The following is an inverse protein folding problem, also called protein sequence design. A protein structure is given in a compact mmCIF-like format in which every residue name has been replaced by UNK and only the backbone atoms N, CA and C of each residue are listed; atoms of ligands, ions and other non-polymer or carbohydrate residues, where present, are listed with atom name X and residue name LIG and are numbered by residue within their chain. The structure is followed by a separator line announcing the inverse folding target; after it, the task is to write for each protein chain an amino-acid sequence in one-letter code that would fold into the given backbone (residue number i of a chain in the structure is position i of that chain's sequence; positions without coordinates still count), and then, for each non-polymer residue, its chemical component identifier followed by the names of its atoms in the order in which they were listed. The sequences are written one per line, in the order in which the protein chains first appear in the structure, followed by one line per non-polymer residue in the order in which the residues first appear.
data_IF_112861852525
#
_entry.id   IF_112861852525
#
_cell.length_a   1.000
_cell.length_b   1.000
_cell.length_c   1.000
_cell.angle_alpha   90.00
_cell.angle_beta   90.00
_cell.angle_gamma   90.00
#
_symmetry.space_group_name_H-M   'P 1'
#
loop_
_entity.id
_entity.type
_entity.pdbx_description
1 polymer ?
#
# COMPACT_ATOMS: atom_id res chain seq x y z
N UNK A 1 26.80 -1.72 -39.79
CA UNK A 1 25.66 -0.31 -39.47
C UNK A 1 25.35 -0.88 -38.15
N UNK A 2 24.94 -0.40 -37.00
CA UNK A 2 24.76 -1.65 -35.90
C UNK A 2 23.18 -0.38 -35.56
N UNK A 3 22.09 -1.75 -36.02
CA UNK A 3 20.85 -1.06 -35.44
C UNK A 3 20.48 -0.70 -34.48
N UNK A 4 20.42 0.78 -34.00
CA UNK A 4 20.04 1.03 -32.32
C UNK A 4 18.88 1.20 -32.64
N UNK A 5 18.87 -0.60 -31.39
CA UNK A 5 17.24 -0.91 -30.68
C UNK A 5 16.69 0.39 -29.59
N UNK A 6 15.63 0.81 -30.53
CA UNK A 6 15.07 2.01 -29.47
C UNK A 6 14.29 1.36 -28.50
N UNK A 7 14.92 1.31 -27.63
CA UNK A 7 13.75 0.98 -26.67
C UNK A 7 12.49 1.41 -26.28
N UNK A 8 11.36 0.59 -26.56
CA UNK A 8 9.98 0.29 -26.13
C UNK A 8 9.80 1.13 -25.21
N UNK A 9 9.60 2.29 -24.20
CA UNK A 9 9.20 2.98 -23.08
C UNK A 9 8.02 2.03 -22.63
N UNK A 10 7.72 1.19 -21.81
CA UNK A 10 6.38 0.56 -21.58
C UNK A 10 4.96 1.65 -21.33
N UNK A 11 3.89 1.27 -22.43
CA UNK A 11 3.37 2.25 -22.05
C UNK A 11 2.30 3.10 -20.36
N UNK A 12 1.98 3.89 -20.20
CA UNK A 12 1.83 4.31 -18.86
C UNK A 12 0.78 3.49 -18.62
N UNK A 13 0.90 3.27 -17.04
CA UNK A 13 -0.03 2.02 -16.58
C UNK A 13 -1.63 2.71 -16.70
N UNK A 14 -2.64 1.95 -16.67
CA UNK A 14 -4.32 2.32 -17.09
C UNK A 14 -4.48 3.46 -15.71
N UNK A 15 -4.82 4.37 -15.61
CA UNK A 15 -4.42 5.89 -14.73
C UNK A 15 -5.98 5.45 -14.43
N UNK A 16 -5.97 5.28 -12.91
CA UNK A 16 -7.03 5.14 -12.00
C UNK A 16 -8.26 5.84 -11.97
N UNK A 17 -9.22 6.40 -12.76
CA UNK A 17 -10.36 7.00 -12.68
C UNK A 17 -11.08 6.78 -11.31
N UNK A 18 -10.66 7.51 -10.13
CA UNK A 18 -11.48 7.30 -8.63
C UNK A 18 -12.14 8.68 -8.42
N UNK A 19 -13.36 8.82 -8.16
CA UNK A 19 -13.61 10.03 -7.34
C UNK A 19 -13.03 10.56 -5.95
N UNK A 20 -12.98 11.47 -5.48
CA UNK A 20 -13.27 11.57 -3.92
C UNK A 20 -13.85 10.81 -3.03
N UNK A 21 -15.09 10.42 -3.38
CA UNK A 21 -15.99 9.65 -2.33
C UNK A 21 -15.29 8.67 -2.82
N UNK A 22 -15.16 8.37 -4.08
CA UNK A 22 -14.83 6.41 -3.88
C UNK A 22 -13.22 5.95 -3.16
N UNK A 23 -12.50 7.60 -3.25
CA UNK A 23 -11.36 7.41 -2.73
C UNK A 23 -11.69 7.76 -1.03
N UNK A 24 -12.56 7.96 -0.53
CA UNK A 24 -12.87 7.50 0.82
C UNK A 24 -13.63 6.65 1.51
N UNK A 25 -14.20 6.15 0.18
CA UNK A 25 -14.90 4.64 0.22
C UNK A 25 -13.76 3.86 0.48
N UNK A 26 -12.79 3.34 -0.41
CA UNK A 26 -12.06 2.32 -0.68
C UNK A 26 -10.99 2.91 0.78
N UNK A 27 -10.74 4.07 1.28
CA UNK A 27 -9.98 3.99 2.38
C UNK A 27 -10.62 3.44 3.51
N UNK A 28 -12.05 4.29 3.85
CA UNK A 28 -12.55 3.66 5.13
C UNK A 28 -12.62 1.86 4.78
N UNK A 29 -12.91 1.22 3.93
CA UNK A 29 -13.41 -0.17 3.96
C UNK A 29 -11.75 -0.73 4.51
N UNK A 30 -10.49 -0.24 3.65
CA UNK A 30 -9.50 -0.69 3.83
C UNK A 30 -8.82 -0.88 5.17
N UNK A 31 -8.99 0.50 5.66
CA UNK A 31 -8.92 0.67 6.84
C UNK A 31 -10.11 -0.71 8.14
N UNK A 32 -11.11 -0.69 7.94
CA UNK A 32 -11.79 -1.21 8.93
C UNK A 32 -11.67 -2.84 8.75
N UNK A 33 -10.88 -3.60 7.54
CA UNK A 33 -10.79 -4.46 7.04
C UNK A 33 -9.23 -5.41 7.25
N UNK A 34 -8.28 -4.09 7.50
CA UNK A 34 -6.95 -4.35 7.24
C UNK A 34 -6.21 -3.46 8.20
N UNK A 35 -6.46 -2.56 8.63
CA UNK A 35 -5.64 -1.94 9.96
C UNK A 35 -4.71 -2.39 10.63
N UNK A 36 -4.75 -3.76 11.25
CA UNK A 36 -3.91 -4.34 11.81
C UNK A 36 -3.06 -5.47 10.93
N UNK A 37 -3.17 -5.25 9.94
CA UNK A 37 -2.25 -5.76 8.77
C UNK A 37 -1.15 -4.90 8.38
N UNK A 38 0.38 -5.52 7.57
CA UNK A 38 1.21 -4.97 7.12
C UNK A 38 0.56 -4.07 6.14
N UNK A 39 1.91 -2.71 5.94
CA UNK A 39 1.23 -2.18 4.39
C UNK A 39 0.67 -3.06 3.12
N UNK A 40 1.89 -3.96 3.25
CA UNK A 40 1.24 -5.01 2.11
C UNK A 40 -0.35 -5.76 2.11
N UNK A 41 -0.81 -5.39 3.10
CA UNK A 41 -1.91 -6.30 3.50
C UNK A 41 -3.05 -5.10 3.20
N UNK A 42 -2.76 -4.17 3.70
CA UNK A 42 -3.64 -2.82 2.72
C UNK A 42 -3.70 -2.61 1.69
N UNK A 43 -2.25 -2.88 0.75
CA UNK A 43 -2.49 -3.17 -0.75
C UNK A 43 -2.90 -4.14 -1.60
N UNK A 44 -2.82 -5.30 -0.74
CA UNK A 44 -3.91 -6.64 -1.17
C UNK A 44 -5.14 -6.47 -1.29
N UNK A 45 -5.54 -5.58 0.03
CA UNK A 45 -7.15 -5.65 -0.11
C UNK A 45 -7.36 -4.45 -1.03
N UNK A 46 -6.75 -3.17 -1.42
CA UNK A 46 -6.73 -2.26 -2.17
C UNK A 46 -7.25 -3.03 -3.86
N UNK A 47 -6.10 -3.49 -4.08
CA UNK A 47 -5.68 -5.01 -5.37
C UNK A 47 -7.11 -5.34 -5.58
N UNK A 48 -7.57 -6.03 -4.38
CA UNK A 48 -9.07 -7.08 -4.57
C UNK A 48 -9.85 -6.12 -5.00
N UNK A 49 -10.75 -4.81 -4.55
CA UNK A 49 -11.83 -3.77 -4.74
C UNK A 49 -11.28 -3.51 -6.40
N UNK A 50 -10.35 -3.06 -6.86
CA UNK A 50 -9.26 -2.67 -8.23
C UNK A 50 -9.71 -3.86 -8.94
N UNK A 51 -9.67 -4.94 -8.76
CA UNK A 51 -9.88 -6.27 -9.26
C UNK A 51 -11.27 -6.52 -9.53
N UNK A 52 -11.97 -5.97 -8.77
CA UNK A 52 -13.55 -6.21 -8.54
C UNK A 52 -14.06 -5.42 -9.46
N UNK A 53 -13.39 -4.07 -9.82
CA UNK A 53 -14.23 -3.00 -10.65
C UNK A 53 -13.60 -3.52 -11.98
N UNK A 54 -12.53 -3.86 -12.58
CA UNK A 54 -11.99 -4.18 -13.38
C UNK A 54 -12.50 -5.57 -13.75
N UNK A 55 -12.97 -6.36 -13.25
CA UNK A 55 -13.72 -7.11 -13.55
C UNK A 55 -15.41 -7.19 -14.20
N UNK A 56 -16.05 -6.27 -13.69
CA UNK A 56 -17.89 -6.13 -13.39
C UNK A 56 -18.23 -6.79 -13.90
N UNK A 57 -17.96 -7.91 -12.88
CA UNK A 57 -19.05 -9.07 -11.97
C UNK A 57 -19.58 -8.88 -10.84
N UNK A 58 -18.99 -7.82 -10.27
CA UNK A 58 -19.03 -7.13 -8.71
C UNK A 58 -19.92 -5.36 -9.15
N UNK A 59 -20.00 -5.28 -10.14
CA UNK A 59 -20.52 -3.96 -10.35
C UNK A 59 -19.72 -2.70 -11.50
N UNK A 60 -19.69 -2.02 -11.68
CA UNK A 60 -19.52 -1.04 -12.40
C UNK A 60 -18.68 0.32 -11.69
N UNK A 61 -18.83 0.17 -10.38
CA UNK A 61 -18.50 1.41 -9.90
C UNK A 61 -18.10 0.77 -8.13
N UNK A 62 -16.70 1.87 -7.69
CA UNK A 62 -16.75 1.35 -5.96
C UNK A 62 -17.89 1.30 -5.66
N UNK A 63 -18.75 2.57 -5.50
CA UNK A 63 -19.73 2.13 -4.55
C UNK A 63 -20.72 0.96 -4.78
N UNK A 64 -20.63 0.59 -5.86
CA UNK A 64 -21.08 -0.84 -6.12
C UNK A 64 -20.88 -2.39 -4.94
N UNK A 65 -19.65 -1.89 -5.36
CA UNK A 65 -18.61 -2.71 -5.02
C UNK A 65 -18.29 -2.91 -3.40
N UNK A 66 -18.07 -1.59 -2.68
CA UNK A 66 -18.27 -1.63 -1.09
C UNK A 66 -19.55 -1.60 -0.43
N UNK A 67 -20.62 -1.37 -1.51
CA UNK A 67 -21.76 -1.20 -0.70
C UNK A 67 -22.46 -2.77 -0.78
N UNK A 68 -21.86 -3.88 -1.95
CA UNK A 68 -22.49 -5.03 -1.52
C UNK A 68 -21.86 -5.87 0.02
N UNK A 69 -23.80 -6.11 -0.18
CA UNK A 69 -24.21 -7.25 0.73
C UNK A 69 -23.21 -8.58 1.59
N UNK A 70 -22.42 -8.21 2.68
CA UNK A 70 -21.58 -9.22 3.46
C UNK A 70 -20.11 -9.74 2.54
N UNK A 71 -20.18 -8.66 1.32
CA UNK A 71 -18.62 -8.34 1.11
C UNK A 71 -17.56 -7.58 1.89
N UNK A 72 -17.91 -7.08 2.60
CA UNK A 72 -17.06 -6.62 3.66
C UNK A 72 -18.01 -6.27 5.28
N UNK A 73 -17.19 -7.08 5.81
CA UNK A 73 -18.33 -7.55 7.50
C UNK A 73 -18.90 -6.46 8.40
N UNK A 74 -17.51 -5.39 8.44
CA UNK A 74 -17.34 -3.89 9.15
C UNK A 74 -18.19 -3.50 8.21
N UNK A 75 -18.40 -2.47 7.12
CA UNK A 75 -19.32 -2.28 6.47
C UNK A 75 -20.89 -2.69 6.42
N UNK A 76 -20.81 -3.80 6.65
CA UNK A 76 -22.51 -4.68 6.78
C UNK A 76 -23.04 -4.50 8.23
N UNK A 77 -21.91 -4.31 9.35
CA UNK A 77 -22.04 -4.49 10.68
C UNK A 77 -22.73 -2.37 10.71
N UNK A 78 -21.77 -1.92 10.41
CA UNK A 78 -21.92 -0.32 10.47
C UNK A 78 -23.28 -0.08 9.79
N UNK A 79 -23.78 -0.51 8.89
CA UNK A 79 -24.98 -0.22 7.47
C UNK A 79 -25.02 0.83 6.63
N UNK A 80 -23.39 0.06 6.13
CA UNK A 80 -22.95 1.26 4.96
C UNK A 80 -21.74 1.69 5.23
N UNK A 81 -20.78 1.68 4.29
CA UNK A 81 -19.57 2.36 4.47
C UNK A 81 -19.17 3.76 4.87
N UNK A 82 -20.35 4.85 4.32
CA UNK A 82 -20.66 5.82 4.93
C UNK A 82 -20.19 6.01 6.76
N UNK A 83 -20.88 5.25 7.43
CA UNK A 83 -21.34 5.02 8.85
C UNK A 83 -19.90 4.55 9.46
N UNK A 84 -19.03 3.65 8.81
CA UNK A 84 -17.09 3.10 9.10
C UNK A 84 -16.30 4.73 9.49
N UNK A 85 -16.07 4.89 10.43
CA UNK A 85 -15.14 5.56 11.26
C UNK A 85 -14.35 6.75 10.03
N UNK A 86 -14.49 7.76 9.81
CA UNK A 86 -13.42 8.86 9.11
C UNK A 86 -11.93 8.39 8.96
N UNK A 87 -11.48 8.55 7.93
CA UNK A 87 -10.22 8.09 7.95
C UNK A 87 -9.38 9.20 8.85
N UNK A 88 -8.00 8.84 9.40
CA UNK A 88 -7.17 10.33 10.08
C UNK A 88 -6.56 10.79 9.05
N UNK A 89 -5.58 11.52 9.27
CA UNK A 89 -4.30 12.31 8.69
C UNK A 89 -3.86 10.82 8.22
N UNK A 90 -3.09 10.39 8.92
CA UNK A 90 -1.82 9.76 8.81
C UNK A 90 -2.76 8.35 7.57
N UNK A 91 -3.84 7.89 7.98
CA UNK A 91 -4.27 7.06 6.85
C UNK A 91 -4.85 7.32 5.77
N UNK A 92 -5.28 8.86 5.11
CA UNK A 92 -5.43 9.63 4.24
C UNK A 92 -4.05 9.67 3.56
N UNK A 93 -2.88 10.11 4.28
CA UNK A 93 -1.45 10.22 3.90
C UNK A 93 -1.08 8.40 2.86
N UNK A 94 -1.42 7.72 4.06
CA UNK A 94 -1.22 6.64 3.40
C UNK A 94 -1.45 5.95 2.05
N UNK A 95 -3.20 5.74 2.05
CA UNK A 95 -4.16 5.61 1.37
C UNK A 95 -3.26 6.12 0.19
N UNK A 96 -3.50 7.42 0.07
CA UNK A 96 -2.98 8.77 -1.19
C UNK A 96 -1.81 8.18 -1.92
N UNK A 97 -0.77 7.66 -1.05
CA UNK A 97 0.50 6.76 -1.88
C UNK A 97 0.31 6.35 -2.11
N UNK A 98 -0.29 4.94 -1.66
CA UNK A 98 -0.71 3.73 -2.49
C UNK A 98 -1.37 3.66 -4.21
N UNK A 99 -2.31 4.38 -3.74
CA UNK A 99 -3.40 5.01 -5.03
C UNK A 99 -1.79 5.71 -5.97
N UNK A 100 -1.30 6.67 -5.89
CA UNK A 100 -0.47 7.07 -6.50
C UNK A 100 0.39 6.51 -6.89
N UNK A 101 0.81 5.17 -6.42
CA UNK A 101 1.94 4.29 -6.67
C UNK A 101 1.29 3.49 -7.62
N UNK A 102 0.06 2.94 -7.17
CA UNK A 102 -0.30 2.23 -8.15
C UNK A 102 -1.13 2.67 -9.91
N UNK A 103 -1.73 4.22 -10.02
CA UNK A 103 -2.21 4.75 -10.53
C UNK A 103 -0.45 5.19 -11.78
N UNK A 104 0.93 5.29 -10.93
CA UNK A 104 2.05 5.84 -11.61
C UNK A 104 2.63 3.89 -12.37
N UNK A 105 1.77 3.03 -11.77
CA UNK A 105 2.73 1.65 -12.49
C UNK A 105 3.25 1.44 -11.61
N UNK A 106 4.06 2.24 -10.24
CA UNK A 106 5.07 1.70 -9.66
C UNK A 106 5.06 0.85 -8.62
N UNK A 107 3.62 0.01 -8.15
CA UNK A 107 3.29 -0.60 -7.56
C UNK A 107 2.23 -1.86 -8.37
N UNK A 108 2.47 -2.79 -8.94
CA UNK A 108 1.66 -4.23 -9.01
C UNK A 108 0.65 -4.61 -8.40
N UNK A 109 -0.14 -5.46 -8.75
CA UNK A 109 -1.20 -6.07 -7.78
C UNK A 109 -0.35 -7.56 -7.07
N UNK A 110 -0.41 -7.01 -5.90
CA UNK A 110 0.43 -8.63 -4.66
C UNK A 110 -0.68 -9.41 -4.44
N UNK A 111 -2.05 -9.22 -4.72
CA UNK A 111 -3.00 -10.53 -4.38
C UNK A 111 -3.01 -11.03 -5.84
N UNK A 112 -2.60 -11.05 -6.89
CA UNK A 112 -2.27 -12.22 -8.00
C UNK A 112 -3.55 -12.06 -8.65
N UNK A 113 -4.86 -11.12 -8.91
CA UNK A 113 -5.42 -11.00 -9.48
C UNK A 113 -7.04 -11.46 -8.12
N UNK A 114 -6.46 -11.50 -7.07
CA UNK A 114 -7.80 -11.76 -6.35
C UNK A 114 -9.20 -11.00 -6.51
N UNK A 115 -10.00 -11.76 -6.05
CA UNK A 115 -11.38 -11.24 -6.29
C UNK A 115 -12.37 -11.27 -4.96
N UNK A 116 -11.33 -12.06 -3.53
CA UNK A 116 -11.50 -12.83 -2.59
C UNK A 116 -10.74 -12.59 -1.63
N UNK A 117 -11.04 -12.25 0.05
CA UNK A 117 -9.82 -12.52 0.92
C UNK A 117 -10.83 -13.01 2.73
N UNK A 118 -10.23 -13.47 2.96
CA UNK A 118 -10.26 -14.16 3.99
C UNK A 118 -9.16 -14.44 5.06
N UNK A 119 -9.66 -13.18 6.08
CA UNK A 119 -8.48 -14.26 7.46
C UNK A 119 -9.06 -15.07 8.32
N UNK A 120 -8.26 -16.82 7.62
CA UNK A 120 -8.93 -18.06 7.58
C UNK A 120 -8.84 -18.36 8.68
N UNK A 121 -7.95 -17.85 9.68
CA UNK A 121 -7.68 -18.03 11.19
C UNK A 121 -9.18 -17.94 11.98
N UNK A 122 -9.43 -16.98 11.95
CA UNK A 122 -10.43 -16.08 12.10
C UNK A 122 -11.95 -17.00 12.09
N UNK A 123 -11.87 -16.92 10.90
CA UNK A 123 -13.21 -17.78 9.97
C UNK A 123 -12.66 -19.59 10.29
N UNK A 124 -11.76 -20.11 10.68
CA UNK A 124 -11.63 -21.32 11.44
C UNK A 124 -12.01 -21.84 13.08
N UNK A 125 -11.86 -20.65 13.56
CA UNK A 125 -12.31 -20.97 14.93
C UNK A 125 -13.85 -20.10 15.03
N UNK A 126 -14.41 -19.47 14.31
CA UNK A 126 -15.54 -19.33 13.99
C UNK A 126 -16.55 -20.06 13.61
N UNK A 127 -16.03 -21.09 12.86
CA UNK A 127 -16.22 -22.65 12.96
C UNK A 127 -16.59 -23.48 13.92
N UNK A 128 -15.08 -23.76 14.54
CA UNK A 128 -14.95 -24.55 15.67
C UNK A 128 -15.83 -24.00 17.17
N UNK A 129 -16.53 -22.91 16.94
CA UNK A 129 -17.94 -22.21 17.70
C UNK A 129 -18.79 -22.51 17.35
N UNK A 130 -18.71 -22.85 15.86
CA UNK A 130 -20.80 -23.22 15.52
C UNK A 130 -21.15 -21.67 15.23
N UNK A 131 -20.15 -20.45 14.64
CA UNK A 131 -20.91 -19.06 14.85
C UNK A 131 -21.24 -19.28 13.04
N UNK A 132 -20.03 -19.68 11.97
CA UNK A 132 -20.56 -19.96 11.14
C UNK A 132 -20.28 -21.36 10.31
N UNK A 133 -20.60 -21.89 8.94
CA UNK A 133 -20.61 -22.79 8.60
C UNK A 133 -18.76 -23.41 8.05
N UNK A 134 -18.77 -24.77 8.02
CA UNK A 134 -17.56 -25.05 7.60
C UNK A 134 -17.21 -25.19 6.11
N UNK A 135 -17.91 -24.90 5.33
CA UNK A 135 -18.01 -24.70 3.81
C UNK A 135 -17.23 -22.94 3.79
N UNK A 136 -17.78 -22.32 4.80
CA UNK A 136 -17.46 -21.24 4.35
C UNK A 136 -15.28 -21.09 4.42
N UNK A 137 -15.00 -21.91 4.95
CA UNK A 137 -13.05 -21.65 5.25
C UNK A 137 -12.64 -21.87 3.92
N UNK A 138 -12.01 -20.72 3.64
CA UNK A 138 -11.60 -20.86 2.15
C UNK A 138 -12.28 -20.99 1.04
N UNK A 139 -13.75 -20.16 1.25
CA UNK A 139 -14.72 -20.28 0.43
C UNK A 139 -14.94 -21.60 -0.41
N UNK A 140 -14.82 -22.54 0.65
CA UNK A 140 -15.25 -23.67 -0.23
C UNK A 140 -14.36 -24.77 -0.85
N UNK A 141 -12.89 -24.36 -0.57
CA UNK A 141 -11.66 -24.69 -1.39
C UNK A 141 -11.83 -24.03 -2.46
N UNK A 142 -12.16 -22.81 -2.68
CA UNK A 142 -11.48 -21.46 -3.96
C UNK A 142 -9.69 -21.63 -3.95
N UNK A 143 -9.27 -21.36 -5.08
CA UNK A 143 -8.49 -21.55 -5.40
C UNK A 143 -7.07 -20.19 -4.70
N UNK A 144 -6.22 -20.27 -3.73
CA UNK A 144 -5.94 -19.81 -3.06
C UNK A 144 -4.31 -18.65 -4.13
N UNK A 145 -4.76 -17.38 -4.35
CA UNK A 145 -3.60 -16.35 -5.29
C UNK A 145 -2.13 -15.75 -4.28
N UNK A 146 -2.52 -15.75 -3.12
CA UNK A 146 -1.74 -15.06 -2.37
C UNK A 146 -1.81 -15.40 -0.52
N UNK A 147 -1.11 -15.43 0.10
CA UNK A 147 -1.17 -15.08 1.38
C UNK A 147 -0.33 -13.87 2.01
N UNK A 148 -0.71 -13.07 2.50
CA UNK A 148 -0.72 -11.86 3.38
C UNK A 148 -0.64 -11.52 4.71
N UNK A 149 -0.09 -11.38 5.79
CA UNK A 149 -0.04 -11.14 6.62
C UNK A 149 -1.21 -12.00 7.13
N UNK A 150 -2.47 -11.64 7.78
CA UNK A 150 -3.37 -12.62 8.21
C UNK A 150 -5.00 -12.98 7.31
N UNK A 151 -4.44 -12.29 5.92
CA UNK A 151 -5.54 -12.65 4.88
C UNK A 151 -4.65 -13.56 4.02
N UNK A 152 -5.89 -14.35 3.68
CA UNK A 152 -5.16 -15.41 2.26
C UNK A 152 -6.59 -14.78 1.12
N UNK A 153 -5.77 -14.55 0.21
CA UNK A 153 -6.03 -13.86 -1.14
C UNK A 153 -6.90 -14.98 -2.22
N UNK A 154 -7.78 -15.21 -2.67
CA UNK A 154 -8.64 -15.79 -3.86
C UNK A 154 -8.98 -15.20 -4.85
N UNK A 155 -8.93 -16.17 -5.77
CA UNK A 155 -10.33 -16.34 -7.41
C UNK A 155 -10.60 -17.65 -7.53
N UNK A 156 -11.84 -17.55 -8.13
CA UNK A 156 -12.34 -18.75 -9.18
C UNK A 156 -11.28 -19.24 -10.20
N UNK A 157 -11.21 -20.29 -10.59
CA UNK A 157 -10.90 -20.37 -12.05
C UNK A 157 -12.06 -20.63 -12.59
N UNK A 158 -12.13 -19.53 -13.37
CA UNK A 158 -12.71 -19.16 -14.96
C UNK A 158 -11.92 -19.72 -15.61
N UNK A 159 -13.13 -20.45 -16.80
CA UNK A 159 -12.16 -20.81 -18.09
C UNK A 159 -12.11 -19.13 -18.90
N UNK A 160 -13.12 -18.52 -18.94
CA UNK A 160 -13.24 -17.03 -19.04
C UNK A 160 -12.73 -16.09 -18.54
N UNK A 161 -11.50 -16.47 -17.47
CA UNK A 161 -10.15 -15.59 -16.97
C UNK A 161 -9.29 -15.35 -18.13
N UNK A 162 -9.56 -14.80 -18.75
CA UNK A 162 -8.14 -13.81 -19.64
C UNK A 162 -7.44 -13.66 -18.52
N UNK A 163 -5.81 -13.46 -19.51
CA UNK A 163 -5.10 -13.30 -18.48
C UNK A 163 -5.04 -12.10 -17.71
N UNK A 164 -4.16 -12.32 -16.55
CA UNK A 164 -3.86 -11.05 -15.81
C UNK A 164 -3.88 -9.80 -16.75
N UNK A 165 -4.54 -8.67 -15.80
CA UNK A 165 -4.56 -7.29 -16.71
C UNK A 165 -3.45 -6.48 -17.31
N UNK A 166 -2.86 -7.00 -18.50
CA UNK A 166 -1.86 -6.91 -19.76
C UNK A 166 -1.83 -6.77 -21.23
N UNK A 167 -3.25 -7.06 -21.10
CA UNK A 167 -3.00 -6.84 -22.68
C UNK A 167 -4.35 -6.15 -23.20
N UNK A 168 -5.16 -5.80 -22.88
CA UNK A 168 -6.29 -5.53 -24.07
C UNK A 168 -6.76 -3.87 -23.59
N UNK A 169 -6.32 -2.57 -24.36
CA UNK A 169 -6.28 -1.21 -24.17
C UNK A 169 -7.69 -0.84 -23.95
N UNK A 170 -7.98 -0.31 -22.83
CA UNK A 170 -9.69 0.21 -22.92
C UNK A 170 -9.27 2.28 -23.73
N UNK A 171 -9.95 2.39 -24.30
CA UNK A 171 -10.68 3.82 -25.35
C UNK A 171 -9.81 5.05 -24.37
N UNK A 172 -9.29 5.82 -24.87
CA UNK A 172 -8.63 7.06 -24.05
C UNK A 172 -9.15 8.36 -23.53
N UNK A 173 -9.09 8.42 -22.47
CA UNK A 173 -9.92 9.40 -21.78
C UNK A 173 -8.78 9.93 -21.08
N UNK A 174 -7.83 11.29 -21.35
CA UNK A 174 -7.10 11.92 -20.42
C UNK A 174 -7.47 12.85 -19.00
N UNK A 175 -6.95 12.41 -18.32
CA UNK A 175 -7.33 13.15 -16.83
C UNK A 175 -6.13 13.69 -16.24
N UNK A 176 -5.97 14.81 -15.81
CA UNK A 176 -4.94 15.34 -15.02
C UNK A 176 -5.15 14.85 -13.32
N UNK A 177 -4.17 14.51 -12.88
CA UNK A 177 -4.39 14.55 -11.26
C UNK A 177 -3.86 16.01 -10.82
N UNK A 178 -4.35 16.55 -10.11
CA UNK A 178 -4.40 18.24 -9.39
C UNK A 178 -4.85 17.77 -8.06
N UNK A 179 -4.04 16.77 -7.62
CA UNK A 179 -3.79 16.33 -6.23
C UNK A 179 -2.87 17.84 -5.40
N UNK A 180 -3.26 18.98 -4.83
CA UNK A 180 -3.09 19.85 -3.94
C UNK A 180 -4.09 19.78 -2.78
N UNK A 181 -3.96 19.37 -1.59
CA UNK A 181 -4.82 19.36 -0.90
C UNK A 181 -5.12 21.35 -0.30
N UNK A 182 -6.12 21.27 -0.37
CA UNK A 182 -6.49 22.38 0.24
C UNK A 182 -7.23 22.24 1.71
N UNK A 183 -6.50 22.19 2.32
CA UNK A 183 -7.09 22.28 3.81
C UNK A 183 -7.86 23.29 4.56
N UNK A 184 -8.75 23.72 5.19
CA UNK A 184 -9.36 25.09 5.39
C UNK A 184 -9.25 24.99 7.30
N UNK A 185 -8.53 24.21 7.63
CA UNK A 185 -8.18 24.71 9.20
C UNK A 185 -6.40 24.46 9.66
N UNK A 186 -5.98 25.47 8.66
CA UNK A 186 -4.44 25.63 9.48
C UNK A 186 -4.76 27.23 9.91
N UNK A 187 -4.74 27.82 11.05
CA UNK A 187 -5.01 29.24 11.85
C UNK A 187 -3.32 29.48 11.55
N UNK A 188 -3.01 30.98 10.40
CA UNK A 188 -1.66 31.14 10.80
C UNK A 188 -0.84 31.34 12.22
N UNK A 189 -0.01 31.47 11.92
CA UNK A 189 0.66 30.57 13.07
C UNK A 189 1.74 32.25 13.39
N UNK A 190 1.71 33.12 13.87
CA UNK A 190 2.15 35.00 13.97
C UNK A 190 3.76 34.78 13.29
N UNK A 191 3.89 35.98 12.58
CA UNK A 191 4.88 36.01 11.28
C UNK A 191 6.11 36.19 12.53
N UNK A 192 7.00 34.85 12.40
CA UNK A 192 8.44 35.32 12.64
C UNK A 192 9.13 35.75 11.51
N UNK A 193 9.92 36.96 11.75
CA UNK A 193 10.64 37.82 10.69
C UNK A 193 12.41 36.74 10.62
N UNK A 194 12.72 36.33 9.40
CA UNK A 194 13.91 35.64 9.19
C UNK A 194 13.97 35.18 7.69
N UNK A 195 15.39 36.06 7.55
CA UNK A 195 15.24 36.33 5.72
C UNK A 195 15.47 34.85 5.28
N UNK A 196 15.07 35.36 4.16
CA UNK A 196 15.38 34.17 2.44
C UNK A 196 16.38 33.34 2.65
N UNK A 197 15.41 32.36 2.01
CA UNK A 197 16.26 31.13 1.63
C UNK A 197 15.12 30.06 1.07
N UNK A 198 15.34 30.51 -0.53
CA UNK A 198 13.76 29.57 -1.79
C UNK A 198 14.82 28.29 -1.65
N UNK A 199 14.07 27.17 -1.21
CA UNK A 199 14.24 25.78 -1.29
C UNK A 199 13.62 25.44 -2.60
N UNK A 200 13.74 25.29 -3.43
CA UNK A 200 13.17 24.50 -4.92
C UNK A 200 13.32 23.43 -4.34
N UNK A 201 12.48 22.55 -4.55
CA UNK A 201 12.12 21.12 -4.79
C UNK A 201 12.59 20.32 -5.89
N UNK A 202 14.32 20.29 -5.90
CA UNK A 202 15.09 19.37 -7.16
C UNK A 202 14.53 17.46 -6.86
N UNK A 203 14.26 17.33 -8.24
CA UNK A 203 14.27 16.20 -9.00
C UNK A 203 15.40 15.32 -8.90
N UNK A 204 15.09 13.91 -8.92
CA UNK A 204 16.01 12.69 -8.83
C UNK A 204 17.22 12.89 -9.47
N UNK A 205 18.23 13.35 -9.37
CA UNK A 205 19.56 12.24 -10.10
C UNK A 205 20.86 11.73 -9.64
N UNK A 206 20.72 10.58 -9.22
CA UNK A 206 22.63 10.18 -8.72
C UNK A 206 23.76 10.89 -9.54
N UNK A 207 24.58 11.17 -8.12
CA UNK A 207 26.26 10.74 -8.22
C UNK A 207 26.89 10.63 -6.86
N UNK A 208 26.84 9.14 -6.98
CA UNK A 208 27.87 9.04 -6.12
C UNK A 208 29.51 9.46 -6.90
N UNK A 209 30.11 10.37 -5.95
CA UNK A 209 31.56 11.24 -5.91
C UNK A 209 31.27 12.44 -5.26
N UNK A 210 31.79 12.68 -3.73
CA UNK A 210 32.91 13.63 -3.01
C UNK A 210 32.29 13.13 -1.30
N UNK A 211 33.20 12.23 -0.86
CA UNK A 211 33.88 12.19 0.13
C UNK A 211 35.63 11.84 -0.06
N UNK A 212 36.23 13.40 -0.64
CA UNK A 212 37.56 13.06 -0.49
C UNK A 212 37.82 14.37 -0.13
N UNK A 213 38.82 14.54 1.02
CA UNK A 213 39.72 15.78 1.28
C UNK A 213 38.89 16.61 1.76
N UNK A 214 38.64 17.19 3.06
CA UNK A 214 39.69 18.31 4.13
C UNK A 214 39.89 17.59 5.00
N UNK A 215 41.31 16.71 5.27
CA UNK A 215 42.93 17.60 5.67
C UNK A 215 42.47 18.27 7.17
N UNK A 216 42.57 17.28 8.06
CA UNK A 216 44.40 17.99 8.86
C UNK A 216 44.54 18.91 8.83
N UNK A 217 44.45 19.68 10.01
CA UNK A 217 45.54 20.33 10.74
C UNK A 217 45.26 20.89 12.23
N UNK A 218 45.92 20.80 13.32
CA UNK A 218 45.32 21.71 14.55
C UNK A 218 44.76 21.27 15.33
N UNK A 219 45.14 20.52 16.58
CA UNK A 219 46.28 21.23 17.72
C UNK A 219 46.88 19.86 18.33
N UNK A 220 48.10 19.45 18.50
CA UNK A 220 48.85 18.95 18.93
C UNK A 220 48.78 19.46 20.79
N UNK A 221 48.59 18.44 21.42
CA UNK A 221 49.44 17.86 22.94
C UNK A 221 48.78 18.30 24.19
N UNK A 222 48.65 17.69 24.81
CA UNK A 222 48.78 17.46 26.29
C UNK A 222 48.47 16.38 26.95
N UNK A 223 48.90 15.15 27.03
CA UNK A 223 49.50 14.34 27.86
C UNK A 223 49.06 13.70 29.08
N UNK A 224 49.32 12.67 29.59
CA UNK A 224 49.35 11.72 30.82
C UNK A 224 47.82 10.96 30.74
N UNK A 225 47.83 9.51 30.19
CA UNK A 225 47.62 8.67 31.33
C UNK A 225 46.73 7.62 31.67
N UNK A 226 45.91 6.55 30.91
CA UNK A 226 45.50 4.93 31.46
C UNK A 226 45.96 4.23 30.32
N UNK A 227 46.69 3.45 30.97
CA UNK A 227 46.91 1.83 30.47
C UNK A 227 45.63 0.78 30.59
N UNK A 228 45.48 -0.26 29.54
CA UNK A 228 43.95 -1.07 29.91
C UNK A 228 44.63 -2.12 30.73
N UNK A 229 43.94 -2.70 31.57
CA UNK A 229 44.05 -3.65 32.21
C UNK A 229 42.96 -4.77 32.21
N UNK A 230 43.19 -5.90 32.02
CA UNK A 230 41.97 -7.01 32.03
C UNK A 230 41.50 -7.69 31.10
N UNK A 231 42.34 -8.43 30.17
CA UNK A 231 41.58 -9.83 29.71
C UNK A 231 41.21 -10.38 30.78
N UNK A 232 39.90 -11.02 30.67
CA UNK A 232 39.58 -12.24 31.13
C UNK A 232 38.00 -12.74 30.41
N UNK A 233 38.75 -14.24 29.38
CA UNK A 233 37.98 -14.82 28.61
C UNK A 233 37.60 -16.08 29.80
N UNK A 234 36.38 -16.33 29.99
CA UNK A 234 35.99 -18.11 30.21
C UNK A 234 34.63 -18.05 30.42
N UNK A 235 33.31 -18.51 29.18
CA UNK A 235 32.58 -19.71 29.71
C UNK A 235 33.41 -20.97 29.27
N UNK A 236 32.75 -21.84 29.26
CA UNK A 236 31.40 -22.65 29.66
C UNK A 236 32.07 -23.97 30.79
N UNK A 237 30.65 -24.74 31.44
CA UNK A 237 30.72 -25.96 31.63
C UNK A 237 30.14 -26.31 33.23
N UNK A 238 29.04 -26.99 32.34
CA UNK A 238 28.35 -28.17 33.03
C UNK A 238 28.54 -28.83 34.68
N UNK A 239 26.76 -28.71 35.38
CA UNK A 239 27.07 -29.31 36.44
C UNK A 239 25.68 -29.33 36.72
#
# INVERSE_FOLDING_TARGET
MAALALLALPAPAAALDLSETDVEAIGRVVYAEAAGEPAAGKVAVIDTILNRLGSGRFGSSVQSIVDQPNAFEPVTRAGGWRQLPPLTATQRAELATILSLKAGGYLGDISSGALYFQNAAIVAERVATGKVAPSLVHFGGMPKTAVIGHHTFYRPDDPAGGPPPGTTTPARRTLRSSFVGDDPALAPAPPETGEGETVLVLSLTFRLQRLRRRDETAWSSSWLGYRPSGLDRRCPGFG
#
